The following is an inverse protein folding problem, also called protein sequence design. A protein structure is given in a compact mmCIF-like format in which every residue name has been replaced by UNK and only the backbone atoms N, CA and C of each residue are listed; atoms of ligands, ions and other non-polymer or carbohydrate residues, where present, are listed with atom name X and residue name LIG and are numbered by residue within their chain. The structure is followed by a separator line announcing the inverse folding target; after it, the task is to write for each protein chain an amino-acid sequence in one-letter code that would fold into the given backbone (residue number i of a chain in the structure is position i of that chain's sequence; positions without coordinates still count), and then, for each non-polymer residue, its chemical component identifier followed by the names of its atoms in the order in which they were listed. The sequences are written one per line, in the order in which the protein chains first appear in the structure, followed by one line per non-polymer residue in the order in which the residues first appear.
data_IF_478286004295
#
_entry.id   IF_478286004295
#
_cell.length_a   1.000
_cell.length_b   1.000
_cell.length_c   1.000
_cell.angle_alpha   90.00
_cell.angle_beta   90.00
_cell.angle_gamma   90.00
#
_symmetry.space_group_name_H-M   'P 1'
#
loop_
_entity.id
_entity.type
_entity.pdbx_description
1 polymer ?
#
# COMPACT_ATOMS: atom_id res chain seq x y z
N UNK A 1 16.43 34.61 4.98
CA UNK A 1 17.62 34.20 4.70
C UNK A 1 17.49 32.59 3.52
N UNK A 2 17.99 32.31 2.54
CA UNK A 2 18.01 31.45 1.83
C UNK A 2 17.93 30.22 2.13
N UNK A 3 19.03 29.84 3.49
CA UNK A 3 19.10 28.81 3.93
C UNK A 3 18.06 28.15 5.04
N UNK A 4 17.01 29.25 5.19
CA UNK A 4 15.68 29.19 5.98
C UNK A 4 14.68 28.89 5.63
N UNK A 5 14.56 28.46 4.08
CA UNK A 5 13.51 27.78 2.92
C UNK A 5 13.71 26.72 1.91
N UNK A 6 15.27 26.75 2.07
CA UNK A 6 15.54 25.22 1.04
C UNK A 6 15.29 24.25 1.95
N UNK A 7 14.40 23.64 1.32
CA UNK A 7 14.28 21.87 1.68
C UNK A 7 12.87 21.96 2.64
N UNK A 8 12.14 23.29 2.79
CA UNK A 8 10.89 23.59 3.64
C UNK A 8 9.86 23.15 2.69
N UNK A 9 8.60 22.90 3.28
CA UNK A 9 7.38 22.84 2.59
C UNK A 9 6.64 24.20 2.85
N UNK A 10 5.93 24.69 1.55
CA UNK A 10 5.20 25.80 2.14
C UNK A 10 3.52 25.20 3.03
N UNK A 11 3.30 25.99 3.84
CA UNK A 11 2.04 25.30 5.06
C UNK A 11 0.32 25.46 3.73
N UNK A 12 -0.42 24.58 3.53
CA UNK A 12 -1.37 24.36 2.52
C UNK A 12 -2.27 25.54 2.20
N UNK A 13 -2.57 26.09 3.47
CA UNK A 13 -3.35 27.50 3.84
C UNK A 13 -2.58 28.20 3.62
N UNK A 14 -1.38 28.46 3.13
CA UNK A 14 -0.45 29.45 2.39
C UNK A 14 -0.27 29.69 0.91
N UNK A 15 -1.39 30.62 0.59
CA UNK A 15 -0.70 31.22 -1.18
C UNK A 15 0.61 31.74 -0.86
N UNK A 16 1.62 31.80 -1.60
CA UNK A 16 2.94 32.40 -1.95
C UNK A 16 2.89 32.80 -3.26
N UNK A 17 2.61 34.17 -3.24
CA UNK A 17 2.56 34.54 -5.10
C UNK A 17 3.52 34.85 -5.71
N UNK A 18 4.28 34.63 -6.71
CA UNK A 18 5.51 34.83 -7.60
C UNK A 18 5.53 35.95 -7.10
N UNK A 19 7.33 36.20 -7.11
CA UNK A 19 8.22 36.91 -6.47
C UNK A 19 8.11 38.07 -5.40
N UNK A 20 6.86 37.19 -4.26
CA UNK A 20 6.78 37.39 -3.24
C UNK A 20 7.86 36.73 -2.14
N UNK A 21 8.49 37.98 -0.95
CA UNK A 21 9.60 36.93 -0.21
C UNK A 21 9.02 36.37 0.65
N UNK A 22 9.61 34.85 0.92
CA UNK A 22 8.93 33.94 1.80
C UNK A 22 9.41 34.27 3.26
N UNK A 23 8.29 34.24 4.58
CA UNK A 23 8.48 34.22 5.68
C UNK A 23 8.50 32.98 6.62
N UNK A 24 9.28 33.27 7.15
CA UNK A 24 9.43 31.95 8.01
C UNK A 24 7.79 30.77 8.47
N UNK A 25 7.00 32.06 8.60
CA UNK A 25 5.91 31.38 9.28
C UNK A 25 5.34 31.14 7.92
N UNK A 26 5.43 31.09 6.26
CA UNK A 26 4.87 30.19 5.19
C UNK A 26 5.18 28.89 4.96
N UNK A 27 6.63 28.83 5.53
CA UNK A 27 7.02 27.30 5.75
C UNK A 27 7.24 26.43 6.77
N UNK A 28 7.29 25.14 6.32
CA UNK A 28 7.08 24.12 7.83
C UNK A 28 8.12 23.27 7.39
N UNK A 29 8.38 22.39 8.17
CA UNK A 29 9.46 20.89 8.49
C UNK A 29 7.75 20.05 7.23
N UNK A 30 9.03 18.89 6.86
CA UNK A 30 7.77 18.39 6.84
C UNK A 30 6.92 17.30 8.09
N UNK A 31 7.60 17.01 8.73
CA UNK A 31 6.66 16.77 10.10
C UNK A 31 5.65 17.31 10.78
N UNK A 32 5.96 18.85 10.36
CA UNK A 32 4.88 19.68 10.93
C UNK A 32 3.46 19.64 9.54
N UNK A 33 3.66 18.90 8.17
CA UNK A 33 2.95 18.62 7.64
C UNK A 33 1.81 18.15 8.11
N UNK A 34 0.34 18.53 7.57
CA UNK A 34 -0.61 16.97 7.79
C UNK A 34 -0.12 16.33 6.93
N UNK A 35 -0.26 14.80 7.61
CA UNK A 35 0.33 13.75 7.42
C UNK A 35 -0.10 13.12 5.78
N UNK A 36 0.88 13.82 5.31
CA UNK A 36 0.80 13.46 3.64
C UNK A 36 1.86 12.53 3.10
N UNK A 37 0.87 11.30 2.73
CA UNK A 37 1.50 10.12 2.52
C UNK A 37 2.55 9.90 1.02
N UNK A 38 2.18 11.32 0.12
CA UNK A 38 2.94 11.51 -0.97
C UNK A 38 4.18 11.61 -0.28
N UNK A 39 4.38 12.40 0.22
CA UNK A 39 6.27 12.85 0.83
C UNK A 39 6.88 11.66 1.75
N UNK A 40 6.45 10.34 1.80
CA UNK A 40 6.82 9.48 2.63
C UNK A 40 7.53 8.05 1.99
N UNK A 41 7.51 8.10 0.43
CA UNK A 41 7.53 7.24 -0.02
C UNK A 41 8.86 7.66 -1.49
N UNK A 42 9.82 6.61 -2.19
CA UNK A 42 11.06 7.00 -3.10
C UNK A 42 10.30 7.43 -4.41
N UNK A 43 11.36 8.29 -5.05
CA UNK A 43 11.09 8.22 -6.90
C UNK A 43 10.99 7.52 -7.17
N UNK A 44 10.12 6.85 -8.05
CA UNK A 44 9.60 6.14 -8.90
C UNK A 44 8.49 4.98 -8.07
N UNK A 45 8.50 5.07 -6.87
CA UNK A 45 7.19 4.23 -6.36
C UNK A 45 6.10 5.14 -6.98
N UNK A 46 4.59 4.23 -6.50
CA UNK A 46 3.13 4.68 -6.79
C UNK A 46 2.14 4.07 -5.65
N UNK A 47 1.69 4.88 -4.89
CA UNK A 47 0.66 3.96 -3.99
C UNK A 47 -0.24 2.95 -4.34
N UNK A 48 0.20 2.20 -3.40
CA UNK A 48 -1.37 1.24 -3.53
C UNK A 48 -2.25 1.14 -2.51
N UNK A 49 -3.50 1.29 -2.69
CA UNK A 49 -4.79 0.87 -1.95
C UNK A 49 -4.99 -0.46 -1.62
N UNK A 50 -5.09 -1.34 -0.98
CA UNK A 50 -5.17 -2.39 -0.48
C UNK A 50 -6.42 -2.55 0.53
N UNK A 51 -7.94 -3.08 -0.11
CA UNK A 51 -9.13 -3.13 0.55
C UNK A 51 -8.52 -4.08 1.95
N UNK A 52 -9.01 -3.74 3.45
CA UNK A 52 -8.84 -4.71 4.68
C UNK A 52 -9.90 -4.71 5.35
N UNK A 53 -10.47 -5.67 6.52
CA UNK A 53 -10.93 -5.66 7.11
C UNK A 53 -10.70 -5.42 8.92
N UNK A 54 -11.56 -5.48 9.73
CA UNK A 54 -10.73 -6.41 11.33
C UNK A 54 -10.24 -7.46 11.09
N UNK A 55 -10.77 -8.62 10.44
CA UNK A 55 -10.11 -9.69 11.09
C UNK A 55 -8.56 -9.84 9.95
N UNK A 56 -8.76 -9.17 8.29
CA UNK A 56 -7.23 -9.59 7.85
C UNK A 56 -5.97 -8.42 8.56
N UNK A 57 -6.61 -7.17 9.52
CA UNK A 57 -5.76 -6.56 10.19
C UNK A 57 -5.13 -7.25 11.62
N UNK A 58 -5.68 -8.15 11.79
CA UNK A 58 -5.41 -8.77 13.22
C UNK A 58 -5.80 -8.02 14.23
N UNK A 59 -7.05 -8.03 13.99
CA UNK A 59 -7.78 -6.88 15.23
C UNK A 59 -7.34 -5.27 15.34
N UNK A 60 -6.67 -5.10 14.07
CA UNK A 60 -5.93 -3.64 14.10
C UNK A 60 -4.81 -3.46 14.70
N UNK A 61 -3.96 -4.63 14.82
CA UNK A 61 -2.72 -4.71 14.44
C UNK A 61 -1.44 -4.91 13.41
N UNK A 62 -1.91 -3.93 12.61
CA UNK A 62 -1.07 -3.24 11.45
C UNK A 62 -0.97 -1.96 11.63
N UNK A 63 0.44 -1.54 12.52
CA UNK A 63 0.16 0.02 12.16
C UNK A 63 1.24 0.79 11.51
N UNK A 64 0.69 2.18 11.09
CA UNK A 64 1.33 2.93 9.83
C UNK A 64 3.08 2.74 10.21
N UNK A 65 4.01 2.49 9.30
CA UNK A 65 5.45 2.15 9.79
C UNK A 65 6.15 0.50 10.08
N UNK A 66 4.71 -0.20 9.86
CA UNK A 66 5.04 -1.53 10.14
C UNK A 66 5.14 -2.03 9.35
N UNK A 67 6.17 -3.47 8.85
CA UNK A 67 6.29 -4.33 7.81
C UNK A 67 5.28 -5.24 7.58
N UNK A 68 4.68 -5.42 6.12
CA UNK A 68 3.85 -7.02 5.85
C UNK A 68 4.42 -7.66 4.79
N UNK A 69 4.39 -8.73 4.80
CA UNK A 69 4.09 -9.34 3.40
C UNK A 69 2.91 -9.43 2.78
N UNK A 70 2.63 -9.64 1.81
CA UNK A 70 1.82 -9.47 1.06
C UNK A 70 1.35 -10.73 0.64
N UNK A 71 0.58 -12.16 0.64
CA UNK A 71 0.24 -13.30 -0.23
C UNK A 71 -1.22 -12.94 -0.56
N UNK A 72 -1.13 -14.04 -2.10
CA UNK A 72 -2.06 -13.97 -2.99
C UNK A 72 -2.45 -15.49 -2.57
N UNK A 73 -4.11 -15.45 -2.28
CA UNK A 73 -4.91 -16.72 -1.81
C UNK A 73 -6.05 -16.41 -3.36
N UNK A 74 -5.60 -17.18 -4.13
CA UNK A 74 -6.70 -17.55 -5.59
C UNK A 74 -7.38 -18.84 -5.38
N UNK A 75 -8.23 -18.95 -5.88
CA UNK A 75 -9.07 -19.61 -5.86
C UNK A 75 -10.02 -20.16 -7.03
N UNK A 76 -10.30 -21.08 -8.00
CA UNK A 76 -10.88 -21.55 -9.40
C UNK A 76 -12.04 -21.33 -8.95
N UNK A 77 -13.16 -20.69 -9.97
CA UNK A 77 -14.43 -20.08 -9.95
C UNK A 77 -14.58 -21.56 -10.52
N UNK A 78 -15.75 -22.01 -10.42
CA UNK A 78 -16.41 -23.11 -10.98
C UNK A 78 -17.60 -22.51 -11.60
N UNK A 79 -18.19 -22.51 -13.08
CA UNK A 79 -18.83 -22.23 -13.44
C UNK A 79 -20.13 -22.70 -13.65
N UNK A 80 -21.60 -21.80 -13.47
CA UNK A 80 -22.66 -22.71 -13.22
C UNK A 80 -22.99 -23.94 -13.72
N UNK A 81 -23.42 -24.72 -13.13
CA UNK A 81 -23.74 -25.98 -14.14
C UNK A 81 -22.23 -27.08 -14.34
N UNK A 82 -21.34 -26.47 -13.88
CA UNK A 82 -20.26 -27.54 -14.34
C UNK A 82 -19.51 -28.08 -12.82
N UNK A 83 -19.78 -29.22 -12.65
CA UNK A 83 -18.80 -30.39 -11.60
C UNK A 83 -17.19 -29.94 -11.13
N UNK A 84 -17.12 -29.07 -10.44
CA UNK A 84 -15.25 -29.30 -9.91
C UNK A 84 -15.10 -30.57 -9.67
N UNK A 85 -13.99 -30.83 -10.63
CA UNK A 85 -13.72 -32.33 -10.40
C UNK A 85 -12.07 -31.99 -9.40
N UNK A 86 -11.38 -31.05 -9.04
CA UNK A 86 -10.80 -30.48 -8.07
C UNK A 86 -10.49 -29.03 -8.04
N UNK A 87 -10.77 -28.49 -6.62
CA UNK A 87 -10.50 -27.26 -6.17
C UNK A 87 -9.10 -26.51 -6.79
N UNK A 88 -8.47 -26.35 -7.47
CA UNK A 88 -7.43 -25.79 -7.47
C UNK A 88 -7.22 -24.34 -6.77
N UNK A 89 -6.41 -24.28 -5.69
CA UNK A 89 -5.95 -23.02 -4.47
C UNK A 89 -5.02 -22.72 -5.20
N UNK A 90 -4.66 -21.74 -5.46
CA UNK A 90 -3.01 -21.07 -5.38
C UNK A 90 -2.88 -20.27 -4.52
N UNK A 91 -1.65 -20.41 -2.73
CA UNK A 91 -1.90 -19.57 -2.28
C UNK A 91 -0.54 -19.56 -2.08
N UNK A 92 0.84 -18.29 -1.85
CA UNK A 92 1.51 -17.92 -1.74
C UNK A 92 2.00 -16.46 -1.49
N UNK A 93 3.35 -16.44 -1.00
CA UNK A 93 3.83 -15.45 -0.60
C UNK A 93 4.24 -14.54 -1.96
N UNK A 94 3.52 -13.48 -2.32
CA UNK A 94 3.65 -12.69 -3.75
C UNK A 94 4.80 -11.79 -3.78
N UNK A 95 4.50 -11.13 -2.57
CA UNK A 95 5.04 -9.69 -2.33
C UNK A 95 5.99 -9.69 -0.66
N UNK A 96 7.17 -9.11 -0.51
CA UNK A 96 7.12 -9.24 0.88
C UNK A 96 8.17 -7.53 1.40
N UNK A 97 8.18 -6.70 2.27
CA UNK A 97 9.14 -6.15 3.09
C UNK A 97 8.21 -5.39 2.97
N UNK A 98 6.55 -4.99 2.90
CA UNK A 98 6.34 -3.81 2.08
C UNK A 98 5.95 -2.71 3.58
N UNK A 99 6.34 -1.92 3.41
CA UNK A 99 6.15 -0.81 4.92
C UNK A 99 5.05 0.10 4.22
N UNK A 100 3.94 0.09 5.53
CA UNK A 100 2.64 0.47 5.75
C UNK A 100 3.02 2.11 5.83
N UNK A 101 2.17 2.70 5.20
CA UNK A 101 2.38 4.16 5.43
C UNK A 101 1.28 5.12 5.93
N UNK A 102 0.12 4.14 5.98
CA UNK A 102 -1.31 4.60 6.23
C UNK A 102 -2.38 3.01 6.61
N UNK A 103 -2.86 3.21 7.60
CA UNK A 103 -4.00 2.44 7.80
C UNK A 103 -5.40 3.47 7.69
N UNK A 104 -6.65 3.18 6.84
CA UNK A 104 -7.09 4.05 7.04
C UNK A 104 -8.81 3.46 7.14
N UNK A 105 -10.18 4.27 7.33
CA UNK A 105 -11.30 3.35 7.36
C UNK A 105 -12.32 3.99 5.65
N UNK A 106 -13.38 3.69 6.18
CA UNK A 106 -14.16 3.82 4.95
C UNK A 106 -14.49 5.24 4.24
N UNK A 107 -13.90 6.20 5.29
CA UNK A 107 -14.25 7.13 4.95
C UNK A 107 -12.94 8.29 4.47
N UNK A 108 -11.90 7.35 4.87
CA UNK A 108 -10.39 7.68 4.54
C UNK A 108 -9.49 8.55 5.36
N UNK A 109 -10.22 8.67 6.87
CA UNK A 109 -9.68 9.08 7.85
C UNK A 109 -9.08 8.10 8.51
N UNK A 110 -7.44 8.34 9.13
CA UNK A 110 -6.48 7.65 9.82
C UNK A 110 -7.65 7.23 10.99
N UNK A 111 -6.85 5.47 10.74
CA UNK A 111 -7.50 4.28 11.95
C UNK A 111 -6.96 5.38 13.08
N UNK A 112 -5.81 5.31 13.61
CA UNK A 112 -4.65 5.29 14.72
C UNK A 112 -4.34 6.90 15.20
N UNK A 113 -4.64 7.98 14.81
CA UNK A 113 -4.54 9.02 15.04
C UNK A 113 -5.27 9.78 16.28
N UNK A 114 -6.41 9.16 16.71
CA UNK A 114 -7.26 9.57 18.01
C UNK A 114 -7.72 7.87 18.53
N UNK A 115 -6.87 7.81 19.71
CA UNK A 115 -6.85 6.47 20.52
C UNK A 115 -7.91 6.58 21.40
N UNK A 116 -9.07 7.43 21.21
CA UNK A 116 -10.45 7.46 22.12
C UNK A 116 -11.29 7.26 20.89
N UNK A 117 -11.42 7.27 19.40
CA UNK A 117 -11.82 6.78 18.59
C UNK A 117 -11.36 5.22 18.43
N UNK A 118 -12.12 4.31 18.65
CA UNK A 118 -11.86 2.83 17.42
C UNK A 118 -12.93 2.92 16.36
N UNK A 119 -11.86 3.15 15.14
CA UNK A 119 -12.33 3.50 13.91
C UNK A 119 -11.85 1.84 13.26
N UNK A 120 -12.54 1.26 12.08
CA UNK A 120 -12.90 -0.02 11.93
C UNK A 120 -12.11 0.47 10.46
N UNK A 121 -10.89 -0.23 10.75
CA UNK A 121 -9.44 -0.13 9.15
C UNK A 121 -10.65 -0.29 7.82
N UNK A 122 -10.82 -0.09 6.67
CA UNK A 122 -11.48 -0.56 5.48
C UNK A 122 -9.78 -0.56 4.55
N UNK A 123 -8.75 0.01 4.71
CA UNK A 123 -7.71 0.18 3.40
C UNK A 123 -6.31 0.01 4.55
N UNK A 124 -5.58 -0.43 3.74
CA UNK A 124 -3.92 -0.06 3.94
C UNK A 124 -3.33 0.70 2.86
N UNK A 125 -2.43 1.57 3.01
CA UNK A 125 -2.37 2.13 2.07
C UNK A 125 -0.86 2.18 2.44
N UNK A 126 0.29 1.69 1.09
CA UNK A 126 1.78 1.71 0.92
C UNK A 126 2.40 1.89 -0.41
N UNK A 127 3.62 2.26 -0.72
CA UNK A 127 4.04 2.78 -1.72
C UNK A 127 5.08 1.05 -2.39
N UNK A 128 5.01 1.26 -3.67
CA UNK A 128 5.69 -0.12 -4.34
C UNK A 128 6.16 0.09 -5.65
N UNK A 129 7.11 -0.12 -6.19
CA UNK A 129 7.52 0.00 -7.61
C UNK A 129 6.28 0.13 -8.46
N UNK A 130 6.51 0.74 -9.97
CA UNK A 130 5.29 0.68 -10.54
C UNK A 130 4.88 -0.88 -11.23
N UNK A 131 6.09 -1.63 -11.50
CA UNK A 131 5.83 -2.81 -11.71
C UNK A 131 5.68 -3.94 -10.74
N UNK A 132 5.30 -3.69 -9.86
CA UNK A 132 5.01 -4.32 -8.55
C UNK A 132 3.38 -3.90 -8.58
N UNK A 133 3.06 -2.44 -8.81
CA UNK A 133 2.09 -2.14 -8.87
C UNK A 133 0.90 -3.25 -9.55
N UNK A 134 1.46 -3.08 -10.69
CA UNK A 134 0.75 -3.77 -12.04
C UNK A 134 1.00 -5.24 -11.24
N UNK A 135 1.82 -5.80 -10.88
CA UNK A 135 1.30 -6.97 -10.54
C UNK A 135 0.25 -7.63 -9.34
N UNK A 136 0.36 -6.53 -8.35
CA UNK A 136 -0.75 -6.84 -6.92
C UNK A 136 -2.35 -6.32 -7.79
N UNK A 137 -2.42 -5.67 -9.19
CA UNK A 137 -3.41 -5.30 -9.46
C UNK A 137 -3.90 -6.36 -10.78
N UNK A 138 -3.11 -6.84 -11.27
CA UNK A 138 -3.42 -8.09 -12.23
C UNK A 138 -3.85 -8.97 -11.06
N UNK A 139 -3.04 -9.48 -10.12
CA UNK A 139 -4.00 -10.18 -9.01
C UNK A 139 -4.54 -10.13 -8.44
N UNK A 140 -5.66 -8.98 -8.14
CA UNK A 140 -6.50 -8.52 -7.63
C UNK A 140 -8.07 -9.03 -8.60
N UNK A 141 -7.70 -8.90 -9.81
CA UNK A 141 -8.40 -8.80 -11.10
C UNK A 141 -8.41 -10.37 -11.84
N UNK A 142 -8.08 -11.26 -10.76
CA UNK A 142 -8.14 -12.57 -11.69
C UNK A 142 -9.80 -13.17 -12.00
N UNK A 143 -9.84 -12.91 -13.39
CA UNK A 143 -11.56 -12.94 -13.25
C UNK A 143 -12.22 -14.54 -13.61
N UNK A 144 -11.46 -15.75 -13.69
CA UNK A 144 -11.41 -17.06 -13.23
C UNK A 144 -11.21 -17.41 -11.91
N UNK A 145 -10.55 -16.48 -11.06
CA UNK A 145 -10.36 -17.26 -9.90
C UNK A 145 -11.21 -16.23 -8.78
N UNK A 146 -11.51 -16.50 -7.69
CA UNK A 146 -11.69 -15.45 -6.39
C UNK A 146 -10.51 -15.50 -6.00
N UNK A 147 -9.73 -14.05 -5.70
CA UNK A 147 -8.50 -13.77 -5.28
C UNK A 147 -8.65 -12.89 -4.72
N UNK A 148 -7.60 -12.68 -3.28
CA UNK A 148 -7.89 -12.04 -1.98
C UNK A 148 -6.23 -11.97 -2.08
N UNK A 149 -5.85 -10.74 -1.81
CA UNK A 149 -4.68 -10.15 -1.31
C UNK A 149 -4.38 -10.31 0.06
N UNK A 150 -4.08 -11.30 0.60
CA UNK A 150 -3.56 -10.99 2.40
C UNK A 150 -2.33 -10.62 3.06
N UNK A 151 -2.59 -9.49 3.95
CA UNK A 151 -1.38 -9.12 4.38
C UNK A 151 -0.79 -9.52 5.69
N UNK A 152 0.14 -10.01 6.16
CA UNK A 152 0.31 -10.45 6.84
C UNK A 152 1.61 -9.91 7.42
N UNK A 153 1.72 -9.59 8.52
CA UNK A 153 2.47 -8.40 9.80
C UNK A 153 3.64 -9.23 10.21
N UNK A 154 5.05 -8.64 9.35
CA UNK A 154 6.66 -9.36 9.61
C UNK A 154 6.84 -8.68 11.37
N UNK A 155 8.10 -9.28 11.43
CA UNK A 155 9.06 -8.55 12.76
C UNK A 155 10.16 -7.59 11.68
N UNK A 156 10.00 -7.14 10.52
CA UNK A 156 10.57 -6.52 9.98
C UNK A 156 10.99 -5.01 10.84
N UNK A 157 10.04 -4.94 11.19
CA UNK A 157 9.27 -3.43 12.04
C UNK A 157 10.29 -3.63 13.34
N UNK A 158 11.17 -4.00 13.79
CA UNK A 158 11.83 -4.60 14.73
C UNK A 158 12.77 -4.78 14.57
N UNK A 159 13.64 -4.41 13.15
CA UNK A 159 15.12 -4.90 12.76
C UNK A 159 15.59 -2.91 12.52
N UNK A 160 16.83 -3.00 12.96
CA UNK A 160 17.40 -1.76 12.55
C UNK A 160 17.56 -1.52 10.83
N UNK A 161 17.60 -2.47 10.45
CA UNK A 161 17.69 -2.78 9.07
C UNK A 161 16.79 -3.70 8.22
N UNK A 162 15.78 -3.61 7.67
CA UNK A 162 14.43 -4.09 7.28
C UNK A 162 15.39 -4.68 6.05
N UNK A 163 14.84 -5.97 5.51
CA UNK A 163 14.85 -5.95 4.24
C UNK A 163 14.40 -5.16 3.05
N UNK A 164 14.53 -5.55 2.08
CA UNK A 164 14.12 -4.99 0.70
C UNK A 164 12.47 -5.19 0.03
N UNK A 165 12.16 -4.02 -0.76
CA UNK A 165 10.88 -5.03 -1.02
C UNK A 165 11.25 -5.75 -2.04
N UNK A 166 10.34 -7.02 -2.33
CA UNK A 166 10.62 -7.71 -3.34
C UNK A 166 9.85 -8.72 -3.63
N UNK A 167 10.08 -9.25 -5.01
CA UNK A 167 8.58 -9.86 -5.42
C UNK A 167 9.21 -11.40 -5.12
N UNK A 168 8.39 -11.92 -3.94
CA UNK A 168 9.27 -13.29 -3.02
C UNK A 168 8.78 -14.51 -3.88
N UNK A 169 8.03 -14.76 -4.90
CA UNK A 169 7.56 -15.92 -5.85
C UNK A 169 7.54 -15.32 -7.65
N UNK A 170 8.57 -15.98 -8.15
CA UNK A 170 8.46 -15.86 -9.33
C UNK A 170 7.37 -16.91 -10.16
N UNK A 171 7.43 -17.91 -9.08
CA UNK A 171 6.51 -18.70 -9.82
C UNK A 171 4.73 -18.14 -9.84
N UNK A 172 4.38 -17.64 -8.48
CA UNK A 172 3.25 -16.92 -8.49
C UNK A 172 3.08 -15.53 -9.64
N UNK A 173 4.17 -14.29 -9.88
CA UNK A 173 4.26 -13.62 -10.89
C UNK A 173 4.18 -14.26 -11.98
N UNK A 174 4.83 -15.73 -12.70
CA UNK A 174 4.57 -15.68 -13.68
C UNK A 174 3.16 -16.32 -14.27
N UNK A 175 2.83 -17.08 -13.45
CA UNK A 175 1.30 -17.63 -13.41
C UNK A 175 0.56 -15.97 -13.66
N UNK A 176 0.58 -15.33 -12.82
CA UNK A 176 -0.33 -14.13 -12.32
C UNK A 176 -0.38 -13.99 -14.34
N UNK A 177 1.06 -13.60 -14.62
CA UNK A 177 1.07 -12.87 -16.38
C UNK A 177 0.69 -13.77 -17.34
N UNK A 178 0.40 -15.41 -17.34
CA UNK A 178 0.22 -16.10 -17.58
C UNK A 178 -1.51 -15.95 -17.95
N UNK A 179 -2.27 -15.91 -16.78
CA UNK A 179 -3.51 -15.77 -16.77
C UNK A 179 -4.38 -14.64 -16.54
N UNK A 180 -3.73 -13.13 -16.57
CA UNK A 180 -4.09 -12.22 -17.03
C UNK A 180 -3.42 -11.63 -18.34
N UNK A 181 -4.36 -10.70 -19.17
CA UNK A 181 -3.68 -10.52 -20.06
C UNK A 181 -3.88 -8.89 -19.72
N UNK A 182 -2.80 -8.01 -20.10
CA UNK A 182 -2.77 -6.61 -20.08
C UNK A 182 -1.87 -6.17 -21.24
N UNK A 183 -2.40 -5.31 -22.02
CA UNK A 183 -1.43 -4.00 -23.05
C UNK A 183 -0.79 -3.37 -22.32
N UNK A 184 0.61 -3.58 -21.95
CA UNK A 184 1.54 -2.72 -21.14
C UNK A 184 1.69 -1.22 -22.40
N UNK A 185 0.55 -0.63 -22.61
CA UNK A 185 0.91 0.51 -22.96
C UNK A 185 1.87 0.94 -24.28
N UNK A 186 1.22 1.21 -25.37
CA UNK A 186 2.12 1.86 -26.10
C UNK A 186 2.45 3.06 -25.63
#
# INVERSE_FOLDING_TARGET
NQAEVIDKYSNADTLIPEGSLFFTRQVVEKEQLPANIILDYPKGYVLYNMPVNIESTYGNSIYPGNYIDIYLKAVHKVAEGQTATNDEIMYGKLVENVKVLAVKDSSGQPVFTNLDEQRTPAMIVFAVPEEHYLLLKKASYLQTYDSELVPVPTNESLKDEPGDLEISSTTLRDWINTVTYWDEGM
#
